data_IF_595671791906
#
_entry.id   IF_595671791906
#
_cell.length_a   1.000
_cell.length_b   1.000
_cell.length_c   1.000
_cell.angle_alpha   90.00
_cell.angle_beta   90.00
_cell.angle_gamma   90.00
#
_symmetry.space_group_name_H-M   'P 1'
#
loop_
_entity.id
_entity.type
_entity.pdbx_description
1 polymer ?
#
# COMPACT_ATOMS: atom_id res chain seq x y z
N UNK A 1 50.37 -7.34 21.30
CA UNK A 1 49.54 -8.08 19.81
C UNK A 1 48.27 -9.39 19.56
N UNK A 2 48.30 -10.08 21.14
CA UNK A 2 46.98 -10.77 21.04
C UNK A 2 45.51 -10.47 21.19
N UNK A 3 45.51 -9.29 21.63
CA UNK A 3 44.33 -8.59 21.91
C UNK A 3 43.60 -7.62 20.80
N UNK A 4 44.47 -7.62 19.78
CA UNK A 4 43.78 -7.32 18.23
C UNK A 4 43.25 -8.36 17.78
N UNK A 5 43.52 -9.61 17.98
CA UNK A 5 43.10 -10.62 17.02
C UNK A 5 41.57 -11.35 17.70
N UNK A 6 41.85 -10.61 18.89
CA UNK A 6 40.40 -11.46 19.51
C UNK A 6 39.60 -10.31 18.86
N UNK A 7 39.75 -8.97 18.84
CA UNK A 7 38.64 -7.89 18.67
C UNK A 7 38.32 -8.05 17.10
N UNK A 8 39.17 -8.35 16.24
CA UNK A 8 38.93 -9.02 15.05
C UNK A 8 38.03 -9.76 14.75
N UNK A 9 38.25 -10.99 15.31
CA UNK A 9 37.22 -12.17 14.98
C UNK A 9 35.70 -11.91 16.20
N UNK A 10 36.12 -10.85 17.49
CA UNK A 10 34.80 -11.04 17.81
C UNK A 10 33.88 -9.99 17.49
N UNK A 11 33.60 -9.40 16.67
CA UNK A 11 33.06 -8.07 15.82
C UNK A 11 32.74 -8.89 14.66
N UNK A 12 32.82 -9.77 13.42
CA UNK A 12 32.15 -10.51 12.29
C UNK A 12 31.36 -11.82 12.89
N UNK A 13 31.75 -12.09 14.44
CA UNK A 13 31.07 -13.45 15.35
C UNK A 13 29.77 -12.68 15.87
N UNK A 14 30.03 -11.82 16.23
CA UNK A 14 28.95 -9.97 16.96
C UNK A 14 27.79 -9.63 15.32
N UNK A 15 28.64 -9.70 14.48
CA UNK A 15 27.30 -9.29 13.25
C UNK A 15 26.58 -10.34 12.61
N UNK A 16 27.47 -12.00 13.22
CA UNK A 16 27.09 -12.86 12.38
C UNK A 16 25.77 -13.41 13.53
N UNK A 17 25.73 -13.05 14.76
CA UNK A 17 24.54 -12.94 15.64
C UNK A 17 23.60 -12.05 15.44
N UNK A 18 23.95 -11.02 14.85
CA UNK A 18 22.75 -9.87 14.98
C UNK A 18 22.67 -10.04 14.00
N UNK A 19 22.46 -10.98 12.47
CA UNK A 19 22.25 -10.95 11.16
C UNK A 19 21.66 -12.22 11.44
N UNK A 20 21.20 -13.16 12.96
CA UNK A 20 20.80 -14.67 12.50
C UNK A 20 21.31 -15.82 11.66
N UNK A 21 22.48 -15.63 11.68
CA UNK A 21 23.22 -16.67 11.25
C UNK A 21 23.04 -17.81 11.87
N UNK A 22 22.74 -19.31 10.90
CA UNK A 22 22.46 -20.12 12.17
C UNK A 22 23.62 -21.05 11.96
N UNK A 23 25.10 -20.53 12.12
CA UNK A 23 26.52 -20.80 12.30
C UNK A 23 26.33 -22.39 13.44
N UNK A 24 26.97 -23.12 13.44
CA UNK A 24 27.52 -24.00 14.61
C UNK A 24 28.72 -23.13 15.29
N UNK A 25 29.23 -23.23 16.58
CA UNK A 25 30.80 -23.46 17.05
C UNK A 25 31.47 -24.23 16.04
N UNK A 26 31.60 -25.38 16.11
CA UNK A 26 32.27 -26.11 14.42
C UNK A 26 32.61 -24.86 13.20
N UNK A 27 31.52 -24.74 13.05
CA UNK A 27 31.57 -23.90 11.58
C UNK A 27 32.35 -22.83 11.69
N UNK A 28 31.84 -21.76 12.81
CA UNK A 28 32.49 -20.67 13.56
C UNK A 28 34.20 -20.71 13.79
N UNK A 29 34.41 -22.11 14.05
CA UNK A 29 35.66 -22.31 14.27
C UNK A 29 37.07 -21.82 13.18
N UNK A 30 36.23 -23.16 12.38
CA UNK A 30 36.60 -23.38 10.89
C UNK A 30 36.82 -21.92 10.08
N UNK A 31 35.56 -21.19 10.19
CA UNK A 31 35.60 -20.31 9.81
C UNK A 31 36.50 -18.85 9.97
N UNK A 32 37.21 -19.03 11.34
CA UNK A 32 38.08 -18.17 12.07
C UNK A 32 39.10 -18.39 12.28
N UNK A 33 39.23 -19.68 11.43
CA UNK A 33 40.67 -20.86 11.86
C UNK A 33 41.00 -20.55 13.10
N UNK A 34 40.15 -20.95 14.35
CA UNK A 34 40.68 -21.01 15.32
C UNK A 34 40.05 -22.28 16.24
N UNK A 35 40.62 -23.10 17.53
CA UNK A 35 39.63 -23.85 17.99
C UNK A 35 38.77 -23.65 18.60
N UNK A 36 37.31 -24.43 18.91
CA UNK A 36 35.87 -24.08 19.45
C UNK A 36 36.11 -23.61 20.87
N UNK A 37 37.45 -23.68 21.52
CA UNK A 37 37.69 -23.47 22.59
C UNK A 37 37.16 -21.49 23.20
N UNK A 38 38.51 -21.00 21.65
CA UNK A 38 38.60 -20.05 21.47
C UNK A 38 37.23 -19.08 20.88
N UNK A 39 36.21 -19.75 19.97
CA UNK A 39 34.94 -19.51 20.00
C UNK A 39 34.27 -19.29 21.20
N UNK A 40 33.78 -20.03 21.88
CA UNK A 40 33.28 -20.22 23.36
C UNK A 40 33.97 -19.32 24.34
N UNK A 41 34.74 -19.24 24.20
CA UNK A 41 35.68 -17.59 24.95
C UNK A 41 35.60 -16.45 24.53
N UNK A 42 35.39 -16.43 23.23
CA UNK A 42 34.47 -15.25 22.44
C UNK A 42 33.38 -14.83 22.70
N UNK A 43 31.92 -15.96 23.10
CA UNK A 43 30.57 -15.74 23.12
C UNK A 43 30.49 -15.47 24.51
N UNK A 44 31.70 -15.76 25.52
CA UNK A 44 31.58 -15.63 26.68
C UNK A 44 31.44 -14.15 26.93
N UNK A 45 32.86 -13.96 26.09
CA UNK A 45 33.10 -12.06 26.31
C UNK A 45 31.77 -10.72 25.86
N UNK A 46 31.01 -11.76 24.84
CA UNK A 46 30.37 -11.04 24.50
C UNK A 46 28.76 -11.02 25.14
N UNK A 47 28.65 -12.18 26.03
CA UNK A 47 27.96 -12.18 26.94
C UNK A 47 27.93 -11.28 28.40
N UNK A 48 29.31 -11.36 28.38
CA UNK A 48 30.10 -9.99 29.46
C UNK A 48 29.97 -8.59 28.96
N UNK A 49 30.07 -8.59 27.97
CA UNK A 49 29.19 -7.21 27.31
C UNK A 49 27.83 -7.20 26.91
N UNK A 50 27.02 -7.76 27.74
CA UNK A 50 25.35 -7.68 27.43
C UNK A 50 24.73 -8.19 26.50
N UNK A 51 25.36 -8.88 25.52
CA UNK A 51 24.71 -9.62 24.59
C UNK A 51 24.11 -10.93 25.21
N UNK A 52 22.58 -11.12 24.96
CA UNK A 52 22.08 -12.31 25.83
C UNK A 52 22.02 -13.52 24.23
N UNK A 53 22.85 -14.15 24.66
CA UNK A 53 23.07 -15.48 23.88
C UNK A 53 22.78 -16.33 24.72
N UNK A 54 22.00 -16.91 23.89
CA UNK A 54 20.92 -18.46 23.77
C UNK A 54 21.44 -19.29 23.34
N UNK A 55 20.59 -20.58 23.30
CA UNK A 55 21.07 -21.86 22.67
C UNK A 55 22.25 -22.77 23.55
N UNK A 56 22.49 -24.24 23.46
CA UNK A 56 23.08 -25.33 23.69
C UNK A 56 24.20 -24.57 23.25
N UNK A 57 25.57 -24.20 24.46
CA UNK A 57 26.60 -23.87 24.17
C UNK A 57 27.49 -24.55 24.12
N UNK A 58 26.63 -25.91 25.19
CA UNK A 58 28.08 -27.13 25.43
C UNK A 58 27.64 -28.52 24.73
N UNK A 59 27.54 -28.39 23.26
CA UNK A 59 27.42 -29.42 22.57
C UNK A 59 27.75 -29.77 20.77
N UNK A 60 27.51 -30.91 20.41
CA UNK A 60 29.07 -30.87 18.87
C UNK A 60 27.38 -29.85 17.73
N UNK A 61 26.75 -29.97 18.48
CA UNK A 61 25.46 -29.29 17.71
C UNK A 61 25.42 -27.71 17.69
N UNK A 62 25.79 -27.31 19.20
CA UNK A 62 26.13 -26.09 19.77
C UNK A 62 25.90 -24.86 18.37
N UNK A 63 24.27 -24.04 18.70
CA UNK A 63 24.08 -23.19 17.48
C UNK A 63 23.74 -21.85 18.54
N UNK A 64 24.77 -20.84 18.76
CA UNK A 64 24.79 -19.74 19.69
C UNK A 64 23.47 -18.73 18.79
N UNK A 65 22.82 -18.07 19.83
CA UNK A 65 21.93 -17.00 19.28
C UNK A 65 21.65 -16.13 20.13
N UNK A 66 20.97 -15.03 19.74
CA UNK A 66 20.72 -13.57 20.85
C UNK A 66 19.39 -14.39 21.07
N UNK A 67 19.14 -13.64 22.32
CA UNK A 67 17.50 -14.09 22.72
C UNK A 67 16.86 -13.23 22.04
N UNK A 68 15.52 -13.77 21.40
CA UNK A 68 14.39 -13.51 20.96
C UNK A 68 13.96 -12.45 21.08
N UNK A 69 13.59 -11.60 20.58
CA UNK A 69 13.08 -10.06 20.57
C UNK A 69 14.76 -9.10 20.48
N UNK A 70 15.69 -9.40 20.93
CA UNK A 70 17.34 -8.74 21.36
C UNK A 70 17.94 -8.35 19.59
N UNK A 71 17.78 -9.33 18.74
CA UNK A 71 18.11 -8.74 17.52
C UNK A 71 17.72 -7.43 17.03
N UNK A 72 16.10 -7.66 17.31
CA UNK A 72 15.35 -6.26 16.92
C UNK A 72 16.08 -4.81 17.64
N UNK A 73 16.65 -5.06 18.57
CA UNK A 73 16.85 -3.92 19.35
C UNK A 73 18.46 -3.33 19.64
N UNK A 74 19.30 -3.95 18.50
CA UNK A 74 20.45 -3.91 18.31
C UNK A 74 21.46 -4.02 16.80
N UNK A 75 20.07 -4.00 16.04
CA UNK A 75 20.77 -3.92 14.55
C UNK A 75 20.70 -2.33 14.30
N UNK A 76 21.50 -1.73 14.52
CA UNK A 76 21.17 -0.11 13.77
C UNK A 76 21.61 -0.70 12.08
N UNK A 77 20.13 -1.08 11.53
CA UNK A 77 20.16 -0.79 9.73
C UNK A 77 20.87 0.96 9.24
N UNK A 78 21.79 0.46 8.86
CA UNK A 78 22.35 1.76 8.18
C UNK A 78 21.75 2.26 7.18
N UNK A 79 21.19 3.43 7.27
CA UNK A 79 20.34 3.80 6.31
C UNK A 79 21.68 5.16 5.92
N UNK A 80 21.05 5.03 4.42
CA UNK A 80 22.11 6.26 3.82
C UNK A 80 21.20 7.75 3.59
N UNK A 81 21.75 8.75 3.34
CA UNK A 81 20.41 10.27 2.88
C UNK A 81 19.57 10.15 2.26
N UNK A 82 19.56 9.60 1.03
CA UNK A 82 18.57 9.10 0.47
C UNK A 82 17.49 8.27 0.22
N UNK A 83 17.49 6.90 1.23
CA UNK A 83 16.76 6.05 1.91
C UNK A 83 16.19 6.97 3.00
N UNK A 84 16.56 7.55 3.88
CA UNK A 84 15.75 8.29 4.40
C UNK A 84 15.25 9.51 4.35
N UNK A 85 15.34 9.93 3.41
CA UNK A 85 14.20 11.31 2.79
C UNK A 85 13.57 10.80 1.72
N UNK A 86 13.52 9.28 1.09
CA UNK A 86 12.39 8.65 0.93
C UNK A 86 11.43 7.96 2.03
N UNK A 87 11.73 7.58 2.49
CA UNK A 87 11.04 7.23 3.90
C UNK A 87 10.38 8.45 4.22
N UNK A 88 11.00 9.71 4.59
CA UNK A 88 10.30 10.96 5.27
C UNK A 88 9.30 11.32 4.00
N UNK A 89 9.66 11.52 2.47
CA UNK A 89 8.78 11.72 1.52
C UNK A 89 7.61 10.99 1.21
N UNK A 90 7.71 9.81 1.53
CA UNK A 90 6.38 8.70 1.89
C UNK A 90 5.55 8.85 2.85
N UNK A 91 6.15 9.54 4.09
CA UNK A 91 5.35 10.02 4.69
C UNK A 91 4.08 11.07 4.58
N UNK A 92 4.76 12.39 3.58
CA UNK A 92 3.76 13.04 3.28
C UNK A 92 2.57 12.92 2.39
N UNK A 93 2.71 11.15 1.18
CA UNK A 93 1.79 10.19 0.74
C UNK A 93 0.93 10.54 1.51
N UNK A 94 1.27 10.04 2.56
CA UNK A 94 0.44 9.02 3.69
C UNK A 94 -0.53 10.05 4.51
N UNK A 95 -0.41 11.37 4.68
CA UNK A 95 -0.80 12.66 5.63
C UNK A 95 -2.54 11.98 5.34
N UNK A 96 -2.77 11.85 4.28
CA UNK A 96 -4.73 11.47 4.55
C UNK A 96 -5.16 10.56 6.08
N UNK A 97 -4.13 9.85 6.23
CA UNK A 97 -4.06 8.56 7.09
C UNK A 97 -4.02 9.62 8.62
N UNK A 98 -3.61 10.87 8.96
CA UNK A 98 -3.34 11.01 9.83
C UNK A 98 -4.29 10.99 10.54
N UNK A 99 -3.64 10.65 12.38
CA UNK A 99 -5.03 10.34 13.05
C UNK A 99 -5.32 8.88 13.32
N UNK A 100 -4.91 7.61 12.47
CA UNK A 100 -5.02 6.97 12.24
C UNK A 100 -3.64 6.15 12.92
N UNK A 101 -4.16 4.85 13.55
CA UNK A 101 -2.55 4.12 14.12
C UNK A 101 -1.45 3.51 13.32
N UNK A 102 -2.27 3.44 11.79
CA UNK A 102 -0.99 3.43 10.78
C UNK A 102 0.11 4.62 10.70
N UNK A 103 -0.84 5.90 10.34
CA UNK A 103 0.09 7.11 10.96
C UNK A 103 0.96 7.01 11.79
N UNK A 104 0.27 6.75 13.36
CA UNK A 104 1.18 6.82 14.68
C UNK A 104 2.44 6.18 14.46
N UNK A 105 1.95 4.81 13.97
CA UNK A 105 3.49 3.82 13.64
C UNK A 105 4.25 4.57 13.14
N UNK A 106 3.91 4.71 11.77
CA UNK A 106 5.10 5.40 10.59
C UNK A 106 5.81 6.38 11.27
N UNK A 107 5.03 7.60 11.97
CA UNK A 107 5.75 8.77 12.91
C UNK A 107 6.25 8.05 13.77
N UNK A 108 6.68 7.02 14.41
CA UNK A 108 6.90 6.22 15.56
C UNK A 108 8.32 6.13 14.74
N UNK A 109 8.22 5.26 13.49
CA UNK A 109 9.24 4.27 13.06
C UNK A 109 10.34 5.56 12.38
N UNK A 110 9.37 6.27 12.17
CA UNK A 110 10.76 7.75 11.73
C UNK A 110 11.30 8.21 13.10
N UNK A 111 10.70 8.71 13.67
CA UNK A 111 10.93 9.73 15.27
C UNK A 111 12.71 8.57 15.35
N UNK A 112 11.94 6.55 15.48
CA UNK A 112 13.38 6.11 16.22
C UNK A 112 14.30 5.95 15.53
N UNK A 113 14.12 5.72 13.90
CA UNK A 113 15.36 6.16 12.40
C UNK A 113 16.25 7.43 13.01
N UNK A 114 15.15 7.96 13.20
CA UNK A 114 16.34 9.77 13.38
C UNK A 114 16.86 9.58 14.80
N UNK A 115 16.56 9.05 16.00
CA UNK A 115 17.31 8.88 17.06
C UNK A 115 18.59 8.23 16.79
N UNK A 116 18.79 7.23 15.51
CA UNK A 116 20.16 6.97 15.40
C UNK A 116 20.61 7.45 14.32
N UNK A 117 20.48 8.41 14.04
CA UNK A 117 21.42 9.08 12.69
C UNK A 117 22.37 10.34 13.71
N UNK A 118 23.22 10.39 12.94
CA UNK A 118 24.54 10.95 13.62
C UNK A 118 24.14 12.70 13.83
N UNK A 119 24.38 13.09 14.69
CA UNK A 119 23.89 14.39 15.13
C UNK A 119 24.60 15.02 14.08
N UNK A 120 25.65 15.01 13.62
CA UNK A 120 26.03 16.17 12.51
C UNK A 120 25.38 15.48 10.84
N UNK A 121 24.62 14.72 10.60
CA UNK A 121 23.36 14.45 9.67
C UNK A 121 22.36 14.73 9.49
N UNK A 122 21.73 15.14 10.93
CA UNK A 122 20.45 15.58 11.36
C UNK A 122 20.12 16.99 10.65
N UNK A 123 20.94 17.53 10.33
CA UNK A 123 20.27 18.96 9.65
C UNK A 123 20.39 18.56 8.06
N UNK A 124 20.90 17.84 7.50
CA UNK A 124 20.55 17.29 6.11
C UNK A 124 19.30 16.46 5.64
N UNK A 125 19.18 15.73 6.90
CA UNK A 125 17.65 15.08 7.21
C UNK A 125 16.67 15.96 7.43
N UNK A 126 16.64 17.08 8.07
CA UNK A 126 16.05 18.16 8.57
C UNK A 126 15.27 18.82 7.10
N UNK A 127 16.80 19.43 6.36
CA UNK A 127 16.36 20.26 5.28
C UNK A 127 15.65 19.49 3.65
N UNK A 128 16.19 17.27 3.78
CA UNK A 128 15.41 16.55 3.27
C UNK A 128 13.56 17.10 3.55
N UNK A 129 13.46 16.63 4.62
CA UNK A 129 12.18 16.42 4.93
C UNK A 129 11.40 18.21 4.82
N UNK A 130 11.90 19.61 5.04
CA UNK A 130 11.10 20.22 4.10
C UNK A 130 11.13 20.57 3.04
N UNK A 131 11.96 19.91 1.91
CA UNK A 131 12.04 19.78 0.64
C UNK A 131 10.80 19.05 -0.41
N UNK A 132 10.53 18.77 0.70
CA UNK A 132 9.28 17.50 0.31
C UNK A 132 7.60 17.64 0.55
N UNK A 133 6.70 18.01 -0.15
CA UNK A 133 5.60 18.32 -0.17
C UNK A 133 4.16 17.43 -1.04
N UNK A 134 3.24 17.13 -0.04
CA UNK A 134 2.04 16.74 -1.05
C UNK A 134 0.88 17.67 -1.66
N UNK A 135 0.73 17.53 -2.47
CA UNK A 135 -0.66 18.23 -2.52
C UNK A 135 -1.34 17.29 -3.70
N UNK A 136 -2.70 17.29 -2.75
CA UNK A 136 -3.89 16.87 -2.74
C UNK A 136 -5.67 17.07 -3.46
N UNK A 137 -5.77 16.57 -4.72
CA UNK A 137 -7.19 17.18 -4.87
C UNK A 137 -7.97 16.42 -4.27
N UNK A 138 -8.35 16.85 -3.64
CA UNK A 138 -9.37 16.14 -2.72
C UNK A 138 -8.62 14.45 -1.74
N UNK A 139 -8.99 14.21 -0.62
CA UNK A 139 -8.84 13.19 0.13
C UNK A 139 -9.89 13.22 1.19
N UNK A 140 -10.42 11.95 1.45
CA UNK A 140 -11.05 10.92 2.86
C UNK A 140 -9.52 11.50 3.70
N UNK A 141 -10.51 11.76 5.20
CA UNK A 141 -9.75 11.95 6.61
C UNK A 141 -10.36 10.69 7.36
N UNK A 142 -9.52 9.88 7.78
CA UNK A 142 -9.69 8.78 8.45
C UNK A 142 -9.73 8.54 9.95
N UNK A 143 -9.36 10.04 10.39
CA UNK A 143 -9.02 9.83 11.86
C UNK A 143 -10.89 9.75 12.30
N UNK A 144 -11.98 10.04 12.37
CA UNK A 144 -13.21 9.29 12.99
C UNK A 144 -13.37 7.97 12.53
N UNK A 145 -12.57 7.10 11.11
CA UNK A 145 -12.71 5.73 10.83
C UNK A 145 -11.24 4.89 11.50
N UNK A 146 -10.31 5.52 12.46
CA UNK A 146 -9.05 5.48 12.44
C UNK A 146 -9.17 3.63 13.58
N UNK A 147 -10.13 3.30 14.23
CA UNK A 147 -10.78 2.31 14.98
C UNK A 147 -11.06 1.19 13.63
N UNK A 148 -11.90 1.27 12.64
CA UNK A 148 -12.22 0.43 11.35
C UNK A 148 -10.57 -0.34 10.90
N UNK A 149 -10.24 1.06 10.36
CA UNK A 149 -8.88 0.91 10.02
C UNK A 149 -8.48 0.23 10.51
N UNK A 150 -8.20 -0.12 12.08
CA UNK A 150 -6.77 -0.35 12.59
C UNK A 150 -7.80 -2.25 12.89
N UNK A 151 -9.28 -2.21 13.04
CA UNK A 151 -9.78 -3.94 13.14
C UNK A 151 -9.25 -4.66 12.18
N UNK A 152 -9.86 -3.53 10.59
CA UNK A 152 -9.70 -4.16 9.21
C UNK A 152 -7.93 -4.50 9.24
N UNK A 153 -7.10 -3.85 9.25
CA UNK A 153 -5.79 -4.33 8.93
C UNK A 153 -5.29 -6.00 9.73
N UNK A 154 -5.45 -5.33 11.39
CA UNK A 154 -5.53 -6.68 12.57
C UNK A 154 -6.52 -7.89 11.90
N UNK A 155 -7.65 -7.94 11.51
CA UNK A 155 -9.11 -9.00 10.49
C UNK A 155 -7.53 -9.57 9.67
N UNK A 156 -7.28 -8.64 8.32
CA UNK A 156 -6.42 -9.01 7.60
C UNK A 156 -4.65 -10.21 8.25
N UNK A 157 -4.18 -9.15 9.05
CA UNK A 157 -2.88 -9.90 9.17
C UNK A 157 -3.29 -11.87 9.89
N UNK A 158 -4.30 -11.13 10.07
CA UNK A 158 -4.66 -12.45 10.79
C UNK A 158 -5.39 -14.04 10.61
N UNK A 159 -5.80 -13.59 9.45
CA UNK A 159 -6.72 -14.24 8.28
C UNK A 159 -8.13 -14.40 8.93
N UNK A 160 -8.35 -13.27 9.87
CA UNK A 160 -10.08 -13.71 10.31
C UNK A 160 -11.14 -12.95 9.40
N UNK A 161 -12.13 -14.11 9.54
CA UNK A 161 -13.28 -13.32 8.98
C UNK A 161 -13.76 -12.29 9.24
N UNK A 162 -14.69 -11.67 8.91
CA UNK A 162 -15.41 -10.10 9.79
C UNK A 162 -17.16 -10.05 9.27
N UNK A 163 -17.46 -9.72 10.19
CA UNK A 163 -19.05 -8.98 10.34
C UNK A 163 -19.23 -7.86 9.87
N UNK A 164 -19.05 -7.11 9.20
CA UNK A 164 -19.04 -6.06 8.54
C UNK A 164 -20.93 -5.04 8.49
N UNK A 165 -21.19 -3.92 8.86
CA UNK A 165 -22.07 -3.39 8.64
C UNK A 165 -21.53 -2.02 7.11
N UNK A 166 -22.40 -2.43 6.18
CA UNK A 166 -22.01 -1.21 5.37
C UNK A 166 -23.13 -0.67 4.88
N UNK A 167 -22.50 1.01 4.48
CA UNK A 167 -23.68 1.94 4.04
C UNK A 167 -23.49 2.28 2.57
N UNK A 168 -24.05 1.37 1.70
CA UNK A 168 -24.07 1.73 0.45
C UNK A 168 -24.80 2.97 -0.02
N UNK A 169 -24.35 3.68 -0.95
CA UNK A 169 -24.58 5.30 -1.45
C UNK A 169 -26.17 4.69 -2.32
N UNK A 170 -26.17 3.45 -2.91
CA UNK A 170 -27.63 3.26 -3.51
C UNK A 170 -28.58 3.03 -2.83
N UNK A 171 -28.28 2.56 -1.23
CA UNK A 171 -29.27 1.77 -0.19
C UNK A 171 -29.58 2.88 0.80
N UNK A 172 -30.97 2.90 1.06
CA UNK A 172 -31.02 3.90 2.46
C UNK A 172 -30.99 3.04 3.55
N UNK A 173 -30.99 2.02 3.64
CA UNK A 173 -30.54 1.23 5.21
C UNK A 173 -28.82 0.53 4.84
N UNK A 174 -28.13 0.54 6.05
CA UNK A 174 -26.89 -0.35 6.04
C UNK A 174 -27.41 -1.77 6.21
N UNK A 175 -26.24 -2.78 5.54
CA UNK A 175 -26.25 -3.95 5.03
C UNK A 175 -25.77 -4.72 5.79
N UNK A 176 -25.80 -5.66 6.71
CA UNK A 176 -25.03 -6.73 7.40
C UNK A 176 -24.38 -7.72 7.05
N UNK A 177 -23.03 -8.52 6.59
CA UNK A 177 -22.79 -9.33 6.12
C UNK A 177 -21.50 -10.00 6.40
N UNK A 178 -20.99 -11.43 6.42
CA UNK A 178 -19.66 -11.81 6.92
C UNK A 178 -19.06 -11.61 5.57
N UNK A 179 -17.84 -11.13 5.82
CA UNK A 179 -16.92 -11.08 4.90
C UNK A 179 -15.14 -11.37 5.13
N UNK A 180 -14.36 -11.70 3.97
CA UNK A 180 -13.21 -12.43 4.33
C UNK A 180 -12.10 -10.93 3.61
N UNK A 181 -11.41 -10.13 4.55
CA UNK A 181 -10.93 -9.16 3.67
C UNK A 181 -9.52 -9.43 3.19
N UNK A 182 -9.37 -9.52 1.87
CA UNK A 182 -8.04 -10.13 1.18
C UNK A 182 -7.31 -9.00 1.06
N UNK A 183 -7.46 -7.52 0.77
CA UNK A 183 -6.19 -6.16 -0.03
C UNK A 183 -7.32 -4.91 0.45
N UNK A 184 -6.42 -4.13 1.10
CA UNK A 184 -6.32 -2.86 1.38
C UNK A 184 -5.70 -2.71 0.23
N UNK A 185 -5.81 -1.40 -0.19
CA UNK A 185 -5.43 -0.31 -1.16
C UNK A 185 -5.97 0.96 -1.01
N UNK A 186 -4.88 1.59 -2.01
CA UNK A 186 -5.41 3.84 -1.66
C UNK A 186 -5.49 3.86 -3.27
N UNK A 187 -7.04 4.21 -3.33
CA UNK A 187 -7.33 5.18 -4.85
C UNK A 187 -7.70 6.45 -5.07
N UNK A 188 -7.26 7.14 -5.19
CA UNK A 188 -7.88 8.76 -5.85
C UNK A 188 -8.47 9.64 -3.96
N UNK A 189 -6.74 9.41 -3.40
CA UNK A 189 -6.88 9.87 -2.05
C UNK A 189 -8.29 8.79 -1.10
N UNK A 190 -8.73 7.95 -1.56
CA UNK A 190 -9.87 7.04 -0.56
C UNK A 190 -8.78 5.79 -0.26
N UNK A 191 -9.29 4.84 0.59
CA UNK A 191 -9.00 3.71 0.99
C UNK A 191 -10.21 2.63 0.45
N UNK A 192 -9.86 1.59 0.11
CA UNK A 192 -10.31 0.64 -0.52
C UNK A 192 -10.43 -0.92 0.34
N UNK A 193 -11.03 -1.73 0.63
CA UNK A 193 -11.01 -3.26 0.47
C UNK A 193 -11.39 -4.32 -0.57
N UNK A 194 -11.07 -5.09 -0.98
CA UNK A 194 -11.18 -6.04 -1.88
C UNK A 194 -11.36 -7.35 -0.49
N UNK A 195 -12.73 -7.65 -0.90
CA UNK A 195 -13.37 -8.84 0.32
C UNK A 195 -13.92 -9.62 -0.44
N UNK A 196 -13.80 -10.53 -0.33
CA UNK A 196 -14.98 -11.71 -0.86
C UNK A 196 -16.16 -11.81 0.75
N UNK A 197 -16.98 -12.12 -0.07
CA UNK A 197 -18.33 -12.20 0.28
C UNK A 197 -18.86 -13.60 0.44
N UNK A 198 -19.19 -14.47 1.29
CA UNK A 198 -19.29 -15.82 1.17
C UNK A 198 -20.66 -16.12 0.66
N UNK A 199 -21.54 -15.24 0.95
CA UNK A 199 -22.79 -15.34 0.90
C UNK A 199 -23.48 -15.17 -0.81
N UNK A 200 -22.33 -14.42 -1.44
CA UNK A 200 -22.51 -14.12 -3.20
C UNK A 200 -21.60 -14.89 -3.75
N UNK A 201 -20.95 -15.46 -3.36
CA UNK A 201 -19.58 -16.31 -3.67
C UNK A 201 -18.56 -14.81 -4.60
N UNK A 202 -18.29 -14.01 -4.00
CA UNK A 202 -17.69 -12.90 -4.93
C UNK A 202 -16.58 -12.06 -4.47
N UNK A 203 -15.92 -11.55 -4.80
CA UNK A 203 -14.81 -10.39 -4.18
C UNK A 203 -15.60 -9.14 -4.36
N UNK A 204 -15.74 -8.24 -3.77
CA UNK A 204 -16.43 -7.02 -3.87
C UNK A 204 -15.77 -5.88 -3.34
N UNK A 205 -15.63 -5.03 -4.09
CA UNK A 205 -14.79 -3.94 -3.54
C UNK A 205 -15.60 -2.67 -2.46
N UNK A 206 -15.30 -2.25 -1.03
CA UNK A 206 -15.96 -2.21 -0.14
C UNK A 206 -14.94 -0.65 0.14
N UNK A 207 -15.50 0.59 0.29
CA UNK A 207 -14.76 1.40 0.94
C UNK A 207 -14.92 1.88 2.43
N UNK A 208 -13.93 1.75 2.85
CA UNK A 208 -13.73 2.13 4.28
C UNK A 208 -14.19 2.84 5.08
N UNK A 209 -14.60 4.28 4.85
CA UNK A 209 -15.37 5.34 5.18
C UNK A 209 -17.32 5.15 4.89
N UNK A 210 -17.30 3.81 4.48
CA UNK A 210 -18.24 3.38 4.42
C UNK A 210 -18.93 2.01 5.60
N UNK A 211 -18.00 1.40 5.73
CA UNK A 211 -18.01 0.61 6.71
C UNK A 211 -18.66 1.02 8.05
N UNK A 212 -19.79 1.03 8.77
CA UNK A 212 -20.23 1.75 10.27
C UNK A 212 -19.33 0.75 11.48
N UNK A 213 -19.86 -0.49 11.02
CA UNK A 213 -19.10 -1.34 11.87
C UNK A 213 -18.68 -2.51 11.25
N UNK A 214 -17.29 -2.95 12.03
CA UNK A 214 -16.88 -4.07 12.03
C UNK A 214 -15.67 -4.53 13.09
N UNK A 215 -16.55 -6.02 12.98
CA UNK A 215 -16.52 -7.08 14.08
C UNK A 215 -15.50 -8.33 13.58
N UNK A 216 -13.94 -8.71 14.11
CA UNK A 216 -13.87 -9.93 13.64
C UNK A 216 -14.39 -10.99 14.50
N UNK A 217 -14.51 -11.96 13.23
CA UNK A 217 -14.86 -12.87 13.90
C UNK A 217 -13.96 -14.14 14.67
N UNK A 218 -14.33 -15.44 15.13
CA UNK A 218 -13.35 -16.43 15.37
C UNK A 218 -12.83 -17.56 14.55
N UNK A 219 -13.63 -16.81 13.38
CA UNK A 219 -13.24 -18.05 11.80
C UNK A 219 -12.42 -17.35 11.12
N UNK A 220 -11.32 -18.11 10.66
CA UNK A 220 -10.42 -18.09 10.08
C UNK A 220 -10.73 -18.14 8.23
N UNK A 221 -10.61 -17.23 7.13
CA UNK A 221 -10.05 -17.68 6.00
C UNK A 221 -9.14 -17.69 5.24
N UNK A 222 -9.14 -18.37 4.29
CA UNK A 222 -7.96 -18.98 3.21
C UNK A 222 -8.59 -17.25 1.95
N UNK A 223 -7.16 -16.76 1.61
CA UNK A 223 -7.16 -15.88 0.13
C UNK A 223 -7.17 -16.84 -0.68
N UNK A 224 -8.70 -16.78 -1.24
CA UNK A 224 -8.57 -17.96 -2.64
C UNK A 224 -7.26 -17.55 -3.71
N UNK A 225 -6.72 -18.95 -3.88
CA UNK A 225 -5.74 -19.01 -5.18
C UNK A 225 -5.79 -18.02 -6.64
N UNK A 226 -7.21 -18.21 -6.81
CA UNK A 226 -7.77 -17.11 -8.44
C UNK A 226 -8.01 -15.67 -7.95
N UNK A 227 -7.75 -15.71 -6.40
CA UNK A 227 -7.56 -13.90 -5.95
C UNK A 227 -6.19 -13.39 -6.99
N UNK A 228 -6.50 -12.54 -7.58
CA UNK A 228 -5.08 -11.98 -8.47
C UNK A 228 -5.67 -9.86 -8.10
N UNK A 229 -4.98 -9.17 -6.88
CA UNK A 229 -4.62 -7.93 -7.17
C UNK A 229 -4.74 -7.39 -8.27
N UNK A 230 -3.29 -7.61 -8.72
CA UNK A 230 -2.84 -7.11 -10.17
C UNK A 230 -4.15 -7.66 -11.02
N UNK A 231 -4.38 -8.45 -11.42
CA UNK A 231 -5.88 -8.55 -12.34
C UNK A 231 -6.66 -8.04 -12.23
N UNK A 232 -7.07 -7.69 -11.06
CA UNK A 232 -8.60 -6.90 -10.87
C UNK A 232 -8.33 -5.27 -10.96
N UNK A 233 -7.11 -5.16 -10.32
CA UNK A 233 -6.55 -3.49 -11.02
C UNK A 233 -6.33 -3.69 -12.63
N UNK A 234 -5.65 -4.42 -13.08
CA UNK A 234 -5.52 -3.88 -14.75
C UNK A 234 -6.79 -4.33 -15.32
N UNK A 235 -7.77 -4.76 -14.65
CA UNK A 235 -9.10 -5.13 -15.53
C UNK A 235 -10.31 -4.02 -15.13
N UNK A 236 -9.95 -2.94 -14.51
CA UNK A 236 -10.73 -1.88 -14.21
C UNK A 236 -9.75 -0.63 -14.75
N UNK A 237 -10.54 0.01 -14.98
CA UNK A 237 -10.49 1.70 -15.33
C UNK A 237 -9.86 2.30 -13.55
N UNK A 238 -10.55 1.94 -12.88
CA UNK A 238 -10.60 2.68 -11.64
C UNK A 238 -10.88 1.59 -10.33
N UNK A 239 -11.95 2.01 -9.72
CA UNK A 239 -12.19 0.88 -8.27
C UNK A 239 -13.82 0.06 -8.82
N UNK A 240 -14.32 0.70 -9.53
CA UNK A 240 -15.84 -0.15 -9.88
C UNK A 240 -15.42 -1.28 -11.24
N UNK A 241 -15.80 -2.51 -10.85
CA UNK A 241 -15.09 -3.56 -11.63
C UNK A 241 -16.69 -3.36 -13.07
N UNK A 242 -16.27 -3.89 -13.55
CA UNK A 242 -17.32 -4.40 -15.11
C UNK A 242 -17.05 -5.24 -15.95
N UNK A 243 -17.37 -5.33 -16.82
CA UNK A 243 -17.05 -6.46 -18.31
C UNK A 243 -16.24 -5.49 -19.40
N UNK A 244 -14.68 -5.66 -19.41
CA UNK A 244 -13.76 -5.33 -19.85
C UNK A 244 -14.17 -5.10 -21.14
N UNK A 245 -14.19 -3.58 -21.43
CA UNK A 245 -14.60 -3.14 -22.94
C UNK A 245 -13.01 -2.36 -23.40
N UNK A 246 -13.24 -2.56 -25.15
CA UNK A 246 -12.19 -1.69 -25.68
C UNK A 246 -12.65 -0.13 -26.11
N UNK A 247 -11.81 0.39 -25.17
CA UNK A 247 -12.05 2.32 -25.64
C UNK A 247 -11.26 2.72 -26.80
N UNK A 248 -11.90 3.93 -27.25
CA UNK A 248 -10.92 4.65 -28.21
C UNK A 248 -11.41 6.09 -27.96
N UNK A 249 -10.40 6.70 -27.62
CA UNK A 249 -10.76 8.60 -27.14
C UNK A 249 -9.59 9.19 -28.13
N UNK A 250 -10.25 9.79 -28.81
CA UNK A 250 -9.30 11.09 -30.07
C UNK A 250 -9.24 12.05 -28.96
N UNK A 251 -7.55 12.61 -28.87
CA UNK A 251 -7.62 13.81 -28.01
C UNK A 251 -6.77 14.78 -28.95
N UNK A 252 -7.48 16.09 -28.79
CA UNK A 252 -7.09 17.48 -29.91
C UNK A 252 -5.04 17.33 -29.43
N UNK A 253 -4.49 17.81 -30.25
CA UNK A 253 -3.19 18.23 -30.38
C UNK A 253 -2.79 19.07 -29.21
N UNK A 254 -3.32 19.82 -28.54
CA UNK A 254 -2.88 20.31 -27.86
C UNK A 254 -3.31 19.88 -26.51
N UNK A 255 -3.84 18.45 -26.30
CA UNK A 255 -3.72 18.06 -25.12
C UNK A 255 -3.41 16.72 -25.24
N UNK A 256 -2.54 16.36 -26.27
CA UNK A 256 -2.01 14.66 -27.11
C UNK A 256 -0.72 14.79 -26.30
N UNK A 257 0.21 15.60 -25.45
CA UNK A 257 1.24 15.37 -24.48
C UNK A 257 0.58 15.29 -23.38
N UNK A 258 -0.37 15.62 -22.74
CA UNK A 258 -0.54 15.37 -21.28
C UNK A 258 -0.90 13.97 -21.01
N UNK A 259 -2.02 13.51 -22.35
CA UNK A 259 -2.17 12.36 -22.34
C UNK A 259 -1.31 11.31 -22.41
N UNK A 260 -0.42 11.49 -22.91
CA UNK A 260 0.96 10.82 -23.33
C UNK A 260 1.91 10.94 -22.26
N UNK A 261 1.83 11.61 -21.42
CA UNK A 261 2.92 11.27 -20.42
C UNK A 261 2.21 10.52 -19.42
N UNK A 262 1.36 10.33 -19.35
CA UNK A 262 0.73 9.60 -18.44
C UNK A 262 0.21 7.55 -18.29
N UNK A 263 0.50 6.82 -17.67
CA UNK A 263 0.08 5.67 -17.89
C UNK A 263 -1.68 5.60 -17.32
N UNK A 264 -2.71 6.07 -17.67
CA UNK A 264 -4.13 6.02 -17.89
C UNK A 264 -4.26 4.43 -17.35
N UNK A 265 -3.67 3.06 -18.02
CA UNK A 265 -4.46 1.94 -18.02
C UNK A 265 -3.03 1.22 -18.74
N UNK A 266 -2.92 -0.49 -18.01
CA UNK A 266 -2.04 -0.88 -17.97
C UNK A 266 -2.03 -1.78 -20.21
N UNK A 267 -3.12 -1.28 -20.29
CA UNK A 267 -2.81 -2.04 -22.13
C UNK A 267 -3.27 -0.81 -22.64
N UNK A 268 -2.96 0.66 -22.12
CA UNK A 268 -2.91 1.92 -23.48
C UNK A 268 -2.07 1.78 -24.54
N UNK A 269 -2.49 2.06 -25.80
CA UNK A 269 -1.68 2.61 -27.04
C UNK A 269 -2.26 3.49 -27.76
N UNK A 270 -0.79 4.48 -28.19
CA UNK A 270 -1.36 5.74 -29.00
C UNK A 270 -1.06 5.41 -30.38
N UNK A 271 -2.10 6.24 -31.20
CA UNK A 271 -2.43 6.17 -32.61
C UNK A 271 -1.55 7.99 -32.40
N UNK A 272 -0.85 8.44 -33.56
CA UNK A 272 -0.89 9.46 -33.91
C UNK A 272 -1.98 9.98 -35.23
N UNK A 273 -2.28 10.92 -35.56
CA UNK A 273 -3.08 11.63 -36.74
C UNK A 273 -2.17 12.63 -37.43
N UNK A 274 -2.60 12.84 -38.69
CA UNK A 274 -1.28 13.64 -39.21
C UNK A 274 -1.72 15.39 -39.21
N UNK A 275 -2.83 15.48 -38.50
CA UNK A 275 -3.24 17.10 -37.82
C UNK A 275 -2.72 17.20 -36.51
N UNK A 276 -1.97 16.16 -35.71
CA UNK A 276 -1.46 16.18 -34.49
C UNK A 276 -2.25 15.64 -33.16
N UNK A 277 -3.31 15.39 -33.71
CA UNK A 277 -4.42 14.81 -32.44
C UNK A 277 -3.61 13.46 -32.25
N UNK A 278 -4.13 12.44 -30.94
CA UNK A 278 -3.84 11.33 -31.04
C UNK A 278 -5.27 10.48 -30.64
N UNK A 279 -5.12 9.05 -30.63
CA UNK A 279 -5.64 8.18 -30.54
C UNK A 279 -5.22 7.31 -28.98
N UNK A 280 -6.13 7.19 -28.28
CA UNK A 280 -5.53 6.43 -27.05
C UNK A 280 -6.90 5.31 -27.11
N UNK A 281 -5.63 3.98 -27.10
CA UNK A 281 -6.94 3.12 -26.89
C UNK A 281 -6.58 1.93 -25.94
N UNK A 282 -7.57 1.59 -24.90
CA UNK A 282 -7.49 0.91 -24.23
C UNK A 282 -8.40 -0.32 -23.69
N UNK A 283 -8.03 -1.36 -22.93
CA UNK A 283 -8.83 -2.51 -22.32
C UNK A 283 -9.24 -1.96 -20.92
N UNK A 284 -10.98 -2.06 -20.69
CA UNK A 284 -10.96 -1.98 -18.98
C UNK A 284 -12.37 -2.20 -19.23
N UNK A 285 -12.83 -2.44 -17.58
CA UNK A 285 -14.05 -2.23 -17.28
C UNK A 285 -14.29 -1.01 -16.67
N UNK A 286 -15.05 -0.13 -15.88
CA UNK A 286 -15.36 0.90 -15.20
C UNK A 286 -16.00 1.69 -15.67
N UNK A 287 -17.35 1.67 -16.67
CA UNK A 287 -17.86 2.96 -17.41
C UNK A 287 -18.12 3.76 -17.12
N UNK A 288 -18.69 3.96 -15.40
CA UNK A 288 -18.99 5.33 -14.35
C UNK A 288 -17.50 6.19 -14.97
N UNK A 289 -16.35 5.46 -14.25
CA UNK A 289 -15.18 6.10 -14.19
C UNK A 289 -14.36 6.69 -15.14
N UNK A 290 -14.47 5.89 -16.18
CA UNK A 290 -14.28 5.92 -17.75
C UNK A 290 -15.10 7.58 -18.16
N UNK A 291 -16.62 7.35 -17.66
CA UNK A 291 -17.49 8.69 -18.67
C UNK A 291 -16.88 9.14 -17.79
N UNK A 292 -16.62 9.77 -16.38
CA UNK A 292 -15.95 11.06 -15.66
C UNK A 292 -14.87 11.25 -15.79
N UNK A 293 -13.91 10.33 -16.40
CA UNK A 293 -12.19 10.56 -16.47
C UNK A 293 -12.42 11.52 -18.06
N UNK A 294 -13.22 11.08 -19.43
CA UNK A 294 -13.73 11.32 -19.92
C UNK A 294 -13.86 12.89 -20.53
N UNK A 295 -14.80 13.42 -19.57
CA UNK A 295 -15.80 14.38 -19.07
C UNK A 295 -14.54 15.31 -19.11
N UNK A 296 -13.58 14.99 -17.58
CA UNK A 296 -12.14 16.01 -17.00
C UNK A 296 -11.88 16.27 -18.70
N UNK A 297 -11.53 15.78 -19.39
CA UNK A 297 -11.11 16.56 -20.74
C UNK A 297 -11.64 17.51 -21.53
N UNK A 298 -13.19 18.12 -20.77
CA UNK A 298 -13.74 18.47 -21.88
C UNK A 298 -13.84 18.85 -23.08
N UNK A 299 -14.06 19.66 -24.00
CA UNK A 299 -14.14 20.12 -25.78
C UNK A 299 -12.84 19.05 -26.14
N UNK A 300 -11.91 18.76 -25.49
CA UNK A 300 -10.42 17.99 -26.25
C UNK A 300 -10.53 16.99 -26.14
N UNK A 301 -11.41 15.96 -25.80
CA UNK A 301 -11.87 14.56 -25.90
C UNK A 301 -12.90 13.68 -26.86
N UNK A 302 -12.68 13.24 -27.51
CA UNK A 302 -13.90 12.56 -28.35
C UNK A 302 -13.62 10.93 -28.00
N UNK A 303 -14.55 10.20 -27.83
CA UNK A 303 -14.94 8.92 -27.55
C UNK A 303 -15.43 8.60 -29.39
N UNK A 304 -14.10 7.75 -29.89
CA UNK A 304 -15.02 6.99 -31.27
C UNK A 304 -15.61 5.56 -31.26
N UNK A 305 -15.26 4.42 -29.80
CA UNK A 305 -15.26 3.36 -29.92
C UNK A 305 -15.66 3.48 -28.17
N UNK A 306 -16.75 2.43 -27.24
CA UNK A 306 -17.35 1.96 -28.01
C UNK A 306 -18.85 2.93 -28.50
N UNK A 307 -19.74 2.93 -28.96
CA UNK A 307 -21.05 3.76 -29.23
C UNK A 307 -21.71 3.89 -28.29
N UNK A 308 -21.70 2.57 -27.21
CA UNK A 308 -22.37 3.47 -26.51
C UNK A 308 -22.12 4.07 -25.00
N UNK A 309 -20.66 4.04 -24.99
CA UNK A 309 -19.45 4.79 -23.94
C UNK A 309 -19.74 6.52 -24.49
N UNK A 310 -19.97 7.09 -26.07
CA UNK A 310 -20.59 7.92 -26.44
C UNK A 310 -21.55 8.36 -26.37
N UNK A 311 -22.47 7.70 -26.18
CA UNK A 311 -24.08 8.20 -26.17
C UNK A 311 -24.26 8.32 -24.51
N UNK A 312 -23.54 8.09 -23.69
CA UNK A 312 -23.82 7.75 -22.06
C UNK A 312 -23.14 9.05 -21.59
N UNK A 313 -21.55 9.61 -22.70
CA UNK A 313 -21.41 11.02 -22.83
C UNK A 313 -22.20 12.32 -22.69
N UNK A 314 -22.94 12.07 -24.21
CA UNK A 314 -23.40 12.74 -24.56
C UNK A 314 -24.52 13.15 -23.77
N UNK A 315 -25.45 12.17 -23.19
CA UNK A 315 -26.79 12.16 -22.44
C UNK A 315 -25.89 13.02 -20.61
N UNK A 316 -24.74 12.55 -20.01
CA UNK A 316 -24.30 13.34 -19.05
C UNK A 316 -23.61 14.97 -19.35
N UNK A 317 -23.36 15.15 -20.75
CA UNK A 317 -23.00 16.52 -21.16
C UNK A 317 -24.69 17.27 -21.46
N UNK A 318 -25.81 16.71 -22.09
CA UNK A 318 -26.71 17.37 -21.97
C UNK A 318 -27.40 17.56 -20.67
N UNK A 319 -27.62 16.78 -19.92
CA UNK A 319 -28.09 16.74 -18.47
C UNK A 319 -27.12 18.19 -17.72
N UNK A 320 -25.79 18.08 -17.86
CA UNK A 320 -25.18 19.24 -17.49
C UNK A 320 -25.06 20.89 -17.50
N UNK A 321 -25.39 20.85 -19.14
CA UNK A 321 -25.87 21.48 -19.93
C UNK A 321 -27.10 22.53 -19.59
N UNK A 322 -28.19 21.55 -19.37
CA UNK A 322 -29.78 21.60 -18.84
C UNK A 322 -29.58 22.23 -17.63
N UNK A 323 -29.04 21.47 -16.37
CA UNK A 323 -28.56 22.03 -14.93
C UNK A 323 -27.68 23.65 -15.03
N UNK A 324 -26.67 23.65 -15.55
CA UNK A 324 -26.47 24.76 -15.79
C UNK A 324 -27.15 26.36 -16.75
N UNK A 325 -28.18 25.86 -17.11
CA UNK A 325 -29.36 26.85 -17.72
C UNK A 325 -30.26 27.14 -17.10
N UNK A 326 -30.27 26.39 -15.95
CA UNK A 326 -31.52 26.15 -14.61
C UNK A 326 -33.20 25.91 -15.32
N UNK A 327 -32.65 24.67 -16.40
CA UNK A 327 -34.03 24.34 -16.64
C UNK A 327 -34.58 22.73 -15.96
N UNK A 328 -35.20 22.87 -15.19
CA UNK A 328 -35.48 22.09 -14.07
C UNK A 328 -35.70 21.17 -15.02
N UNK A 329 -34.87 19.92 -14.87
CA UNK A 329 -35.23 18.36 -15.15
C UNK A 329 -36.70 18.37 -13.96
N UNK A 330 -37.79 18.06 -14.63
CA UNK A 330 -39.23 17.49 -13.62
C UNK A 330 -38.67 15.95 -13.29
N UNK A 331 -38.27 16.35 -12.08
CA UNK A 331 -38.03 15.25 -11.36
C UNK A 331 -39.70 14.22 -11.25
N UNK A 332 -39.62 13.55 -12.38
CA UNK A 332 -40.91 12.62 -12.36
C UNK A 332 -40.86 11.46 -11.07
N UNK A 333 -41.54 12.11 -10.01
CA UNK A 333 -41.27 11.72 -8.43
C UNK A 333 -42.22 10.47 -8.63
N UNK A 334 -40.99 9.44 -9.08
CA UNK A 334 -41.29 7.60 -8.77
C UNK A 334 -42.18 7.83 -7.22
N UNK A 335 -43.39 7.47 -7.25
CA UNK A 335 -44.40 7.03 -6.16
C UNK A 335 -43.90 6.11 -5.18
N UNK A 336 -43.42 6.38 -3.60
CA UNK A 336 -42.59 5.58 -2.76
C UNK A 336 -43.78 4.10 -2.70
N UNK A 337 -42.97 3.06 -3.01
CA UNK A 337 -43.91 1.26 -2.45
C UNK A 337 -44.85 1.45 -1.55
#
# INVERSE_FOLDING_TARGET
>A
MRRNRQVIRMVPLMLGLLRGDRLTVPALAEKHRVCKETIYRDLRALEDLGFPITGDIHGYRSRPRLREGYQAKLMPIPFTIPELAAICFSATLTENLTGTALHGALQEAIAKIRSHVPTASLPLLDAATTVFGSFKKGYKDYRTHAETLGRLIQAMLETRRCEATYQSPHRAEPSRFAMDPYKLFEFGGSLYCFAYVPKHDQVITLAIDRIKALEPTGETFAVSPDFSFEKLRDQAFGVVGGEPMTVKVQFRQDQAPYVKERIWHPTQTFDDLPNGDTIMTFRAGGEFEIVRWILGWGSAAKVLDPMALRQAILEELAAASANHRGEEHGCDAVPPP
#
